data_IF_935378145874
#
_entry.id   IF_935378145874
#
_cell.length_a   1.000
_cell.length_b   1.000
_cell.length_c   1.000
_cell.angle_alpha   90.00
_cell.angle_beta   90.00
_cell.angle_gamma   90.00
#
_symmetry.space_group_name_H-M   'P 1'
#
loop_
_entity.id
_entity.type
_entity.pdbx_description
1 polymer ?
#
# COMPACT_ATOMS: atom_id res chain seq x y z
N UNK A 1 -3.59 14.45 -0.89
CA UNK A 1 -4.31 13.67 -1.03
C UNK A 1 -3.19 12.35 -1.99
N UNK A 2 -2.26 11.85 -1.63
CA UNK A 2 -1.30 10.97 -2.42
C UNK A 2 -1.66 10.18 -3.72
N UNK A 3 -1.34 9.62 -4.46
CA UNK A 3 -1.17 8.45 -5.64
C UNK A 3 -0.61 7.32 -5.28
N UNK A 4 -1.27 6.37 -4.40
CA UNK A 4 -0.69 5.17 -3.58
C UNK A 4 -0.55 3.67 -4.49
N UNK A 5 0.06 3.51 -4.56
CA UNK A 5 -0.05 1.96 -5.10
C UNK A 5 1.29 0.67 -3.89
N UNK A 6 0.15 -0.39 -4.36
CA UNK A 6 0.76 -1.28 -3.59
C UNK A 6 0.87 -3.03 -4.56
N UNK A 7 1.97 -3.05 -4.13
CA UNK A 7 1.34 -4.61 -4.99
C UNK A 7 1.87 -5.80 -4.00
N UNK A 8 0.92 -6.78 -3.94
CA UNK A 8 1.00 -8.10 -2.97
C UNK A 8 2.22 -9.30 -3.80
N UNK A 9 2.99 -9.54 -3.29
CA UNK A 9 4.21 -10.03 -3.87
C UNK A 9 4.02 -11.80 -3.14
N UNK A 10 2.70 -11.48 -2.30
CA UNK A 10 2.76 -12.75 -1.62
C UNK A 10 2.03 -13.61 -2.39
N UNK A 11 2.26 -15.50 -2.42
CA UNK A 11 1.31 -16.51 -3.24
C UNK A 11 0.14 -16.38 -2.25
N UNK A 12 -0.51 -15.30 -1.35
CA UNK A 12 -1.73 -15.46 -0.66
C UNK A 12 -2.66 -14.38 -0.70
N UNK A 13 -3.66 -14.41 -0.27
CA UNK A 13 -4.38 -13.08 -0.51
C UNK A 13 -3.84 -12.06 1.24
N UNK A 14 -4.07 -10.95 0.69
CA UNK A 14 -3.78 -10.35 2.31
C UNK A 14 -4.94 -9.10 2.20
N UNK A 15 -5.09 -8.42 3.34
CA UNK A 15 -5.81 -7.17 3.47
C UNK A 15 -5.38 -6.01 3.61
N UNK A 16 -5.32 -4.57 2.87
CA UNK A 16 -4.75 -3.36 3.33
C UNK A 16 -5.17 -2.73 4.08
N UNK A 17 -5.21 -2.33 5.04
CA UNK A 17 -5.88 -1.31 5.67
C UNK A 17 -5.18 0.23 6.00
N UNK A 18 -5.81 1.37 5.40
CA UNK A 18 -5.24 2.39 5.18
C UNK A 18 -6.09 3.15 6.09
N UNK A 19 -5.46 4.26 7.15
CA UNK A 19 -5.79 5.10 8.48
C UNK A 19 -5.17 5.86 8.47
N UNK A 20 -5.81 7.54 8.48
CA UNK A 20 -5.07 9.03 8.42
C UNK A 20 -5.99 9.91 8.99
N UNK A 21 -5.88 10.67 8.84
CA UNK A 21 -6.43 12.55 9.53
C UNK A 21 -7.63 12.35 8.40
N UNK A 22 -8.75 13.32 9.56
CA UNK A 22 -9.97 13.27 8.83
C UNK A 22 -10.86 12.03 8.93
N UNK A 23 -10.72 11.05 9.83
CA UNK A 23 -11.86 9.83 9.75
C UNK A 23 -11.34 9.39 8.80
N UNK A 24 -10.21 9.30 7.98
CA UNK A 24 -9.66 8.50 6.28
C UNK A 24 -9.78 7.11 6.88
N UNK A 25 -10.49 6.31 6.15
CA UNK A 25 -10.38 4.66 6.30
C UNK A 25 -10.83 4.04 4.83
N UNK A 26 -9.41 3.02 4.72
CA UNK A 26 -9.79 2.38 3.52
C UNK A 26 -9.62 0.72 3.64
N UNK A 27 -10.29 0.08 3.43
CA UNK A 27 -9.76 -1.26 3.32
C UNK A 27 -9.89 -2.28 2.39
N UNK A 28 -9.02 -2.63 1.58
CA UNK A 28 -9.29 -4.10 0.43
C UNK A 28 -8.59 -4.72 0.93
N UNK A 29 -8.77 -5.99 0.14
CA UNK A 29 -8.70 -7.23 -0.09
C UNK A 29 -7.76 -7.15 -1.24
N UNK A 30 -6.55 -7.78 -1.43
CA UNK A 30 -5.25 -8.03 -2.83
C UNK A 30 -5.16 -8.86 -2.81
N UNK A 31 -5.71 -9.85 -4.19
CA UNK A 31 -5.43 -11.12 -4.20
C UNK A 31 -3.24 -11.49 -4.30
N UNK A 32 -3.12 -11.95 -4.52
CA UNK A 32 -1.92 -12.80 -5.32
C UNK A 32 -1.45 -11.92 -6.46
N UNK A 33 -0.44 -11.52 -6.28
CA UNK A 33 0.54 -10.51 -7.47
C UNK A 33 -0.62 -9.49 -8.44
N UNK A 34 -1.60 -9.00 -7.62
CA UNK A 34 -2.35 -8.07 -7.70
C UNK A 34 -1.35 -6.33 -7.46
N UNK A 35 -1.82 -5.49 -8.09
CA UNK A 35 -1.45 -4.17 -8.27
C UNK A 35 -2.59 -3.60 -7.79
N UNK A 36 -2.56 -2.94 -6.64
CA UNK A 36 -3.94 -2.00 -5.69
C UNK A 36 -3.41 -0.72 -5.97
N UNK A 37 -4.11 0.33 -6.48
CA UNK A 37 -3.72 1.74 -7.01
C UNK A 37 -5.13 2.43 -5.80
N UNK A 38 -4.86 2.87 -5.20
CA UNK A 38 -5.48 4.12 -4.21
C UNK A 38 -5.18 5.43 -3.93
N UNK A 39 -6.12 6.52 -3.50
CA UNK A 39 -5.57 7.60 -2.71
C UNK A 39 -5.87 7.68 -1.55
N UNK A 40 -4.50 8.03 -0.61
CA UNK A 40 -4.16 8.60 0.43
C UNK A 40 -3.83 9.54 1.22
N UNK A 41 -4.02 9.98 2.31
CA UNK A 41 -3.92 11.41 3.14
C UNK A 41 -2.18 11.50 3.42
N UNK A 42 -1.34 12.37 3.16
CA UNK A 42 -0.12 12.03 3.14
C UNK A 42 0.48 11.71 4.61
N UNK A 43 -0.20 11.71 5.50
CA UNK A 43 0.00 11.09 6.82
C UNK A 43 -0.58 9.82 7.30
N UNK A 44 -1.47 8.90 6.03
CA UNK A 44 -1.97 7.85 6.37
C UNK A 44 -0.80 6.46 6.71
N UNK A 45 -1.38 5.73 7.58
CA UNK A 45 -0.58 4.92 7.91
C UNK A 45 -1.50 3.32 7.17
N UNK A 46 -0.74 2.60 6.97
CA UNK A 46 -0.92 1.71 5.67
C UNK A 46 -0.65 0.08 6.29
N UNK A 47 -1.60 -0.71 6.79
CA UNK A 47 -1.00 -1.56 7.24
C UNK A 47 -1.73 -3.02 6.36
N UNK A 48 -0.88 -3.88 6.42
CA UNK A 48 -1.05 -4.96 5.28
C UNK A 48 -1.03 -6.62 6.17
N UNK A 49 -2.32 -6.94 6.62
CA UNK A 49 -3.01 -8.11 6.87
C UNK A 49 -2.77 -9.46 6.24
N UNK A 50 -2.42 -11.04 6.65
CA UNK A 50 -2.77 -11.69 6.06
C UNK A 50 -4.09 -12.39 7.08
N UNK A 51 -3.87 -14.03 6.69
CA UNK A 51 -4.14 -14.31 7.15
C UNK A 51 -3.83 -16.17 7.51
N UNK A 52 -2.97 -16.57 8.48
CA UNK A 52 -2.52 -17.42 8.98
C UNK A 52 -3.26 -18.41 10.22
N UNK A 53 -2.95 -19.83 10.18
CA UNK A 53 -3.16 -20.50 11.25
C UNK A 53 -4.17 -20.47 12.61
N UNK A 54 -3.82 -18.89 12.82
CA UNK A 54 -4.38 -18.57 14.56
C UNK A 54 -5.46 -17.61 14.13
N UNK A 55 -5.17 -17.15 12.99
CA UNK A 55 -6.34 -15.94 12.85
C UNK A 55 -5.31 -14.54 12.07
N UNK A 56 -5.61 -13.17 11.78
CA UNK A 56 -4.99 -12.57 11.31
C UNK A 56 -4.03 -12.23 11.42
N UNK A 57 -2.90 -11.86 10.72
CA UNK A 57 -1.84 -11.79 11.26
C UNK A 57 -1.10 -10.46 10.70
N UNK A 58 -0.62 -9.53 11.39
CA UNK A 58 0.52 -8.06 10.53
C UNK A 58 1.42 -8.63 9.71
N UNK A 59 1.62 -8.45 8.82
CA UNK A 59 2.62 -8.70 7.73
C UNK A 59 3.57 -7.34 8.18
N UNK A 60 3.17 -6.25 8.27
CA UNK A 60 4.07 -5.21 7.72
C UNK A 60 3.04 -3.77 8.25
N UNK A 61 3.94 -2.70 8.10
CA UNK A 61 3.29 -1.72 8.24
C UNK A 61 4.34 -0.37 7.23
N UNK A 62 3.73 0.36 6.65
CA UNK A 62 3.67 1.24 6.12
C UNK A 62 3.26 2.38 5.81
N UNK A 63 3.74 3.73 5.50
CA UNK A 63 3.39 5.31 5.35
C UNK A 63 3.29 5.34 3.87
N UNK A 64 1.76 6.52 3.83
CA UNK A 64 1.21 6.05 2.86
C UNK A 64 2.56 7.08 1.42
N UNK A 65 3.01 7.46 2.38
CA UNK A 65 4.20 8.53 1.21
C UNK A 65 5.43 7.26 0.88
N UNK A 66 5.55 6.35 1.24
CA UNK A 66 6.77 4.99 0.72
C UNK A 66 6.01 4.43 -0.12
N UNK A 67 4.62 4.85 -0.84
CA UNK A 67 3.94 3.89 -1.34
C UNK A 67 3.41 5.09 -2.72
N UNK A 68 4.02 6.51 -2.94
CA UNK A 68 3.52 7.22 -3.92
C UNK A 68 4.37 7.16 -5.25
N UNK A 69 3.11 7.17 -6.15
CA UNK A 69 4.28 6.84 -7.48
C UNK A 69 4.80 7.80 -7.95
N UNK A 70 4.79 8.95 -7.27
CA UNK A 70 5.43 10.31 -8.17
C UNK A 70 6.82 10.29 -7.47
N UNK A 71 7.49 9.30 -6.82
CA UNK A 71 8.93 9.15 -6.60
C UNK A 71 9.97 8.34 -8.09
N UNK A 72 9.03 7.51 -8.31
CA UNK A 72 9.81 6.80 -9.35
C UNK A 72 9.87 7.10 -10.53
N UNK A 73 9.34 8.41 -10.78
CA UNK A 73 9.80 9.18 -12.20
C UNK A 73 10.46 9.58 -12.51
N UNK A 74 11.00 10.55 -11.39
CA UNK A 74 12.77 11.30 -11.86
C UNK A 74 13.78 10.56 -11.88
N UNK A 75 13.94 9.17 -11.25
CA UNK A 75 15.01 8.31 -11.84
C UNK A 75 15.07 7.85 -13.05
N UNK A 76 14.19 7.88 -13.62
CA UNK A 76 13.72 7.03 -15.21
C UNK A 76 14.00 8.26 -16.12
N UNK A 77 13.95 9.90 -15.66
CA UNK A 77 13.98 11.13 -16.91
C UNK A 77 15.68 11.17 -16.90
N UNK A 78 16.38 10.93 -15.58
CA UNK A 78 17.70 11.67 -15.47
C UNK A 78 19.00 10.23 -15.88
N UNK A 79 18.42 9.15 -16.17
CA UNK A 79 18.96 8.36 -16.75
C UNK A 79 18.46 7.98 -18.54
N UNK A 80 18.28 8.77 -18.69
CA UNK A 80 17.99 8.89 -20.41
C UNK A 80 18.58 10.24 -21.32
N UNK A 81 19.22 11.29 -20.23
CA UNK A 81 20.32 12.15 -20.70
C UNK A 81 21.08 12.12 -21.10
#
# INVERSE_FOLDING_TARGET
MLNCSYRNDLERMVILRCFGSNNYYLERVIFPFELLNFSAPGDAEVEIWSHGIGGPELVETLRSRELNNEESQETNMLLSA
#
